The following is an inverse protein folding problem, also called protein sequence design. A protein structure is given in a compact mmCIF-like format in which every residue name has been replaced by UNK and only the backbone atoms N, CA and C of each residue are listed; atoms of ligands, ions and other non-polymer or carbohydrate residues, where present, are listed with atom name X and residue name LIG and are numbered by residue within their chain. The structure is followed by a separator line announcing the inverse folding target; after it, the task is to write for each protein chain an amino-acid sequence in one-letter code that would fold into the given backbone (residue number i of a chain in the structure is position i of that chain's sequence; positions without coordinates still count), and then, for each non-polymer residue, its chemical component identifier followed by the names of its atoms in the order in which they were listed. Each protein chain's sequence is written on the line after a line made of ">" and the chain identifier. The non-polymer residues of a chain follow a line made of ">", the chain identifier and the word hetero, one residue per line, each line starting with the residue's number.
data_IF_797640103162
#
_entry.id   IF_797640103162
#
_cell.length_a   1.000
_cell.length_b   1.000
_cell.length_c   1.000
_cell.angle_alpha   90.00
_cell.angle_beta   90.00
_cell.angle_gamma   90.00
#
_symmetry.space_group_name_H-M   'P 1'
#
loop_
_entity.id
_entity.type
_entity.pdbx_description
1 polymer ?
#
# COMPACT_ATOMS: atom_id res chain seq x y z
N UNK A 1 12.98 70.26 7.93
CA UNK A 1 13.16 70.10 9.33
C UNK A 1 11.37 69.36 8.90
N UNK A 2 10.65 68.32 8.57
CA UNK A 2 11.32 67.08 8.30
C UNK A 2 9.84 66.74 7.09
N UNK A 3 9.91 66.98 5.36
CA UNK A 3 9.15 66.27 5.09
C UNK A 3 9.31 64.72 4.49
N UNK A 4 8.69 64.19 5.68
CA UNK A 4 8.47 62.55 5.65
C UNK A 4 7.26 61.74 3.98
N UNK A 5 8.50 61.66 3.38
CA UNK A 5 7.97 61.09 1.79
C UNK A 5 7.09 59.70 2.49
N UNK A 6 6.13 59.31 2.53
CA UNK A 6 5.83 58.00 2.43
C UNK A 6 5.97 57.05 1.31
N UNK A 7 6.42 55.89 1.53
CA UNK A 7 7.15 55.28 0.29
C UNK A 7 5.79 54.22 0.43
N UNK A 8 5.52 54.58 -0.94
CA UNK A 8 4.29 53.49 -1.62
C UNK A 8 4.36 52.24 -1.96
N UNK A 9 4.15 51.28 -0.95
CA UNK A 9 4.52 49.53 -1.83
C UNK A 9 4.50 49.50 -2.99
N UNK A 10 5.59 49.39 -4.06
CA UNK A 10 5.38 49.05 -5.25
C UNK A 10 4.56 47.76 -5.56
N UNK A 11 3.11 47.33 -5.55
CA UNK A 11 2.39 46.25 -6.53
C UNK A 11 3.25 46.28 -7.98
N UNK A 12 4.01 45.06 -7.59
CA UNK A 12 4.39 44.53 -9.03
C UNK A 12 3.57 44.20 -9.91
N UNK A 13 2.73 44.81 -11.09
CA UNK A 13 1.86 43.94 -11.67
C UNK A 13 2.25 42.67 -12.09
N UNK A 14 1.45 41.75 -12.19
CA UNK A 14 1.47 40.41 -13.01
C UNK A 14 1.72 40.59 -14.72
N UNK A 15 2.90 40.82 -14.88
CA UNK A 15 3.52 41.09 -16.21
C UNK A 15 2.51 39.37 -17.46
N UNK A 16 1.87 40.41 -18.19
CA UNK A 16 1.00 40.14 -19.43
C UNK A 16 1.28 38.52 -19.51
N UNK A 17 0.19 38.01 -19.02
CA UNK A 17 -0.06 36.69 -19.01
C UNK A 17 -1.04 36.24 -20.59
N UNK A 18 0.13 35.64 -21.53
CA UNK A 18 -0.65 34.98 -22.34
C UNK A 18 -1.68 34.63 -22.17
N UNK A 19 -3.20 34.54 -22.82
CA UNK A 19 -4.15 33.69 -22.68
C UNK A 19 -4.17 32.47 -23.21
N UNK A 20 -2.93 31.54 -22.30
CA UNK A 20 -3.35 30.24 -22.28
C UNK A 20 -4.86 29.63 -22.27
N UNK A 21 -4.70 28.41 -22.72
CA UNK A 21 -6.06 27.67 -22.76
C UNK A 21 -5.84 27.12 -21.72
N UNK A 22 -7.27 27.01 -20.78
CA UNK A 22 -7.53 26.51 -19.62
C UNK A 22 -7.05 24.54 -19.54
N UNK A 23 -5.91 24.63 -18.76
CA UNK A 23 -5.60 23.62 -18.11
C UNK A 23 -3.97 23.75 -18.28
N UNK A 24 -3.85 24.60 -19.19
CA UNK A 24 -2.23 25.14 -20.00
C UNK A 24 -1.51 26.09 -18.43
N UNK A 25 -1.83 26.24 -17.88
CA UNK A 25 -1.38 27.27 -16.53
C UNK A 25 -0.08 26.30 -16.13
N UNK A 26 -0.55 25.17 -15.84
CA UNK A 26 0.18 23.83 -14.93
C UNK A 26 1.72 24.29 -15.67
N UNK A 27 1.51 24.36 -16.85
CA UNK A 27 3.03 24.35 -17.53
C UNK A 27 3.91 25.76 -17.57
N UNK A 28 3.46 26.76 -16.97
CA UNK A 28 4.32 27.35 -16.31
C UNK A 28 4.80 27.03 -14.96
N UNK A 29 4.06 26.58 -14.27
CA UNK A 29 4.84 25.82 -12.86
C UNK A 29 5.31 24.88 -13.01
N UNK A 30 5.49 23.77 -14.35
CA UNK A 30 6.39 22.81 -14.51
C UNK A 30 7.86 23.54 -15.14
N UNK A 31 8.16 24.51 -16.28
CA UNK A 31 9.29 25.11 -16.60
C UNK A 31 9.45 25.88 -15.36
N UNK A 32 8.88 26.29 -14.02
CA UNK A 32 9.21 27.19 -13.02
C UNK A 32 10.00 25.87 -12.22
N UNK A 33 9.34 24.54 -12.20
CA UNK A 33 10.15 23.71 -11.08
C UNK A 33 11.46 22.96 -11.77
N UNK A 34 11.49 22.88 -13.27
CA UNK A 34 12.60 22.49 -14.17
C UNK A 34 13.33 23.67 -14.49
N UNK A 35 13.25 24.40 -14.76
CA UNK A 35 14.36 25.45 -14.91
C UNK A 35 15.06 26.04 -13.45
N UNK A 36 16.45 25.96 -13.72
CA UNK A 36 17.56 25.92 -12.74
C UNK A 36 18.22 27.07 -12.22
N UNK A 37 18.09 27.60 -13.41
CA UNK A 37 18.93 28.83 -13.33
C UNK A 37 18.22 30.62 -13.27
N UNK A 38 16.94 30.11 -13.65
CA UNK A 38 16.22 31.01 -13.31
C UNK A 38 15.90 31.78 -14.91
N UNK A 39 16.53 31.03 -16.01
CA UNK A 39 16.35 32.03 -17.24
C UNK A 39 15.34 32.45 -18.31
N UNK A 40 13.45 31.39 -17.92
CA UNK A 40 12.93 30.77 -18.02
C UNK A 40 12.50 30.38 -19.40
N UNK A 41 13.56 29.68 -19.51
CA UNK A 41 13.83 28.33 -20.50
C UNK A 41 14.36 26.85 -19.86
N UNK A 42 13.88 26.21 -20.81
CA UNK A 42 14.89 24.66 -20.59
C UNK A 42 15.91 24.25 -21.25
N UNK A 43 17.01 24.37 -20.67
CA UNK A 43 18.28 23.63 -21.19
C UNK A 43 17.74 22.50 -21.06
N UNK A 44 18.71 21.34 -22.07
CA UNK A 44 19.01 20.04 -22.70
C UNK A 44 19.14 18.96 -20.78
N UNK A 45 19.90 19.83 -20.68
CA UNK A 45 20.24 19.37 -19.11
C UNK A 45 19.35 19.16 -17.58
N UNK A 46 18.24 20.53 -17.77
CA UNK A 46 17.51 20.57 -17.30
C UNK A 46 16.29 19.85 -17.07
N UNK A 47 15.50 19.57 -18.88
CA UNK A 47 15.08 19.10 -19.13
C UNK A 47 14.55 17.52 -19.06
N UNK A 48 16.44 17.11 -19.28
CA UNK A 48 16.43 15.60 -19.33
C UNK A 48 16.28 15.27 -17.38
N UNK A 49 16.74 16.86 -17.02
CA UNK A 49 16.91 15.92 -15.09
C UNK A 49 15.27 16.04 -14.63
N UNK A 50 14.50 16.74 -15.20
CA UNK A 50 13.05 16.72 -14.93
C UNK A 50 12.16 16.07 -15.26
N UNK A 51 12.11 15.64 -16.76
CA UNK A 51 11.17 14.79 -17.47
C UNK A 51 12.04 12.82 -17.16
N UNK A 52 13.14 13.25 -16.89
CA UNK A 52 13.73 11.50 -16.62
C UNK A 52 12.56 10.74 -15.97
N UNK A 53 12.36 9.84 -16.64
CA UNK A 53 10.96 8.68 -16.21
C UNK A 53 11.48 7.57 -15.95
N UNK A 54 13.27 7.14 -16.23
CA UNK A 54 13.34 5.93 -15.89
C UNK A 54 13.01 4.36 -17.38
N UNK A 55 11.75 5.03 -18.18
CA UNK A 55 11.59 4.76 -19.16
C UNK A 55 12.27 4.64 -20.80
N UNK A 56 11.98 6.19 -20.75
CA UNK A 56 12.35 6.90 -21.86
C UNK A 56 14.04 6.73 -21.90
N UNK A 57 14.93 5.97 -22.94
CA UNK A 57 16.19 6.49 -23.21
C UNK A 57 16.85 7.68 -23.02
N UNK A 58 18.45 8.15 -23.28
CA UNK A 58 18.61 9.21 -22.90
C UNK A 58 18.55 9.73 -24.68
N UNK A 59 18.25 9.12 -25.67
CA UNK A 59 18.25 9.24 -26.92
C UNK A 59 16.81 9.66 -27.29
N UNK A 60 15.76 9.10 -27.00
CA UNK A 60 14.63 8.99 -27.17
C UNK A 60 13.75 10.40 -26.68
N UNK A 61 14.51 10.16 -25.43
CA UNK A 61 14.28 12.32 -24.59
C UNK A 61 15.34 13.55 -25.19
N UNK A 62 16.07 12.87 -26.28
CA UNK A 62 16.50 14.10 -26.76
C UNK A 62 16.04 14.68 -28.16
N UNK A 63 15.38 14.04 -29.43
CA UNK A 63 14.46 13.45 -29.90
C UNK A 63 13.15 14.13 -29.40
N UNK A 64 12.49 13.79 -28.34
CA UNK A 64 11.27 14.73 -27.67
C UNK A 64 11.40 16.17 -27.14
N UNK A 65 12.89 16.24 -27.11
CA UNK A 65 13.49 17.57 -26.75
C UNK A 65 13.62 18.48 -27.99
N UNK A 66 13.62 17.93 -28.65
CA UNK A 66 14.32 18.45 -30.79
C UNK A 66 12.32 19.21 -30.87
N UNK A 67 11.68 17.79 -30.54
CA UNK A 67 10.42 18.13 -31.43
C UNK A 67 9.39 18.61 -30.49
N UNK A 68 9.94 19.28 -28.93
CA UNK A 68 9.16 20.22 -28.41
C UNK A 68 10.06 21.83 -28.88
N UNK A 69 11.29 21.82 -28.97
CA UNK A 69 12.25 23.09 -29.36
C UNK A 69 11.52 23.41 -30.89
N UNK A 70 10.07 23.94 -31.33
CA UNK A 70 10.03 24.28 -32.58
C UNK A 70 10.91 25.21 -33.24
N UNK A 71 11.21 26.69 -32.49
CA UNK A 71 12.14 27.58 -32.79
C UNK A 71 13.53 26.98 -32.72
N UNK A 72 14.31 25.75 -32.98
CA UNK A 72 15.29 25.69 -32.53
C UNK A 72 16.43 25.95 -31.93
N UNK A 73 16.36 26.32 -31.05
CA UNK A 73 16.77 27.38 -30.03
C UNK A 73 18.12 26.65 -29.07
N UNK A 74 17.74 25.32 -29.11
CA UNK A 74 18.25 24.98 -28.27
C UNK A 74 17.87 24.99 -26.55
N UNK A 75 16.61 25.32 -26.82
CA UNK A 75 16.06 25.29 -25.10
C UNK A 75 14.47 25.34 -25.70
N UNK A 76 13.56 24.80 -24.64
CA UNK A 76 12.59 24.80 -24.56
C UNK A 76 12.01 25.93 -23.89
N UNK A 77 11.04 26.88 -24.73
CA UNK A 77 10.22 28.06 -23.31
C UNK A 77 8.80 27.55 -23.17
N UNK A 78 8.01 27.91 -22.97
CA UNK A 78 6.86 27.43 -21.97
C UNK A 78 5.38 27.34 -23.08
N UNK A 79 5.88 28.76 -24.02
CA UNK A 79 4.77 28.36 -25.16
C UNK A 79 4.87 27.09 -25.99
N UNK A 80 6.44 26.71 -26.23
CA UNK A 80 6.77 25.12 -27.11
C UNK A 80 6.47 24.36 -26.30
N UNK A 81 6.43 24.29 -25.19
CA UNK A 81 5.85 23.10 -23.98
C UNK A 81 4.22 23.23 -24.31
N UNK A 82 3.88 24.45 -23.94
CA UNK A 82 2.26 24.50 -23.86
C UNK A 82 1.68 23.59 -25.77
N UNK A 83 2.39 24.59 -26.37
CA UNK A 83 1.73 23.86 -27.84
C UNK A 83 1.85 22.23 -27.91
N UNK A 84 2.99 21.75 -27.67
CA UNK A 84 3.62 20.00 -27.85
C UNK A 84 2.66 19.35 -26.69
N UNK A 85 2.51 19.35 -25.47
CA UNK A 85 1.59 19.00 -24.63
C UNK A 85 -0.23 19.17 -24.91
N UNK A 86 -0.56 20.13 -25.86
CA UNK A 86 -1.99 20.45 -25.83
C UNK A 86 -2.45 19.02 -27.02
N UNK A 87 -1.15 18.71 -27.48
CA UNK A 87 -1.82 17.71 -28.40
C UNK A 87 -1.95 16.56 -28.26
N UNK A 88 -1.34 16.43 -26.78
CA UNK A 88 -1.31 14.81 -26.13
C UNK A 88 -1.54 14.66 -24.95
N UNK A 89 -2.30 15.46 -24.26
CA UNK A 89 -3.11 15.13 -22.98
C UNK A 89 -4.08 14.84 -23.14
N UNK A 90 -5.15 14.50 -24.16
CA UNK A 90 -6.08 13.70 -24.22
C UNK A 90 -7.07 13.97 -23.09
N UNK A 91 -7.80 13.01 -22.55
CA UNK A 91 -8.59 12.95 -20.61
C UNK A 91 -8.26 13.86 -19.76
N UNK A 92 -6.57 13.63 -19.99
CA UNK A 92 -6.22 14.91 -18.76
C UNK A 92 -6.16 16.14 -18.90
N UNK A 93 -6.37 16.40 -20.39
CA UNK A 93 -6.84 18.08 -20.62
C UNK A 93 -8.10 18.83 -18.95
N UNK A 94 -9.15 18.02 -19.24
CA UNK A 94 -10.33 17.73 -18.42
C UNK A 94 -9.87 18.02 -17.23
N UNK A 95 -9.25 16.91 -16.47
CA UNK A 95 -8.98 17.39 -15.54
C UNK A 95 -7.62 17.94 -15.05
N UNK A 96 -6.89 19.09 -15.69
CA UNK A 96 -5.88 19.99 -15.27
C UNK A 96 -6.90 21.21 -15.83
N UNK A 97 -7.77 20.92 -16.36
CA UNK A 97 -8.68 22.27 -16.44
C UNK A 97 -9.54 22.19 -15.27
N UNK A 98 -9.98 21.25 -14.64
CA UNK A 98 -10.82 21.56 -13.69
C UNK A 98 -9.62 21.85 -12.33
N UNK A 99 -8.40 21.15 -11.94
CA UNK A 99 -7.35 21.87 -11.25
C UNK A 99 -7.37 22.93 -11.53
N UNK A 100 -7.13 23.75 -12.35
CA UNK A 100 -7.20 25.39 -12.51
C UNK A 100 -8.07 25.88 -11.52
N UNK A 101 -9.52 25.60 -12.36
CA UNK A 101 -10.73 26.16 -11.56
C UNK A 101 -11.35 25.83 -9.98
N UNK A 102 -10.59 24.76 -9.64
CA UNK A 102 -10.14 24.35 -8.45
C UNK A 102 -9.32 25.11 -7.94
N UNK A 103 -7.76 25.54 -8.19
CA UNK A 103 -7.27 26.32 -7.40
C UNK A 103 -7.75 27.96 -7.11
N UNK A 104 -7.81 28.82 -8.57
CA UNK A 104 -8.75 29.73 -8.57
C UNK A 104 -10.14 29.65 -7.57
N UNK A 105 -10.64 28.79 -7.29
CA UNK A 105 -11.61 28.49 -6.01
C UNK A 105 -11.22 29.06 -4.71
N UNK A 106 -10.25 27.86 -4.60
CA UNK A 106 -9.45 27.99 -3.15
C UNK A 106 -9.05 29.20 -2.74
N UNK A 107 -7.88 30.24 -3.63
CA UNK A 107 -7.28 31.12 -3.71
C UNK A 107 -8.31 32.31 -3.38
N UNK A 108 -9.75 32.57 -4.42
CA UNK A 108 -10.61 33.44 -4.06
C UNK A 108 -11.23 33.21 -2.64
N UNK A 109 -11.48 31.81 -2.29
CA UNK A 109 -12.03 31.62 -1.01
C UNK A 109 -11.33 31.93 -0.13
N UNK A 110 -9.33 31.98 0.28
CA UNK A 110 -8.61 31.99 0.75
C UNK A 110 -8.28 33.56 1.03
N UNK A 111 -8.56 34.34 -0.51
CA UNK A 111 -8.40 36.20 -0.01
C UNK A 111 -9.89 36.58 0.48
N UNK A 112 -10.66 35.94 0.20
CA UNK A 112 -11.93 36.30 1.25
C UNK A 112 -11.73 36.39 2.57
N UNK A 113 -10.84 34.99 3.47
CA UNK A 113 -10.84 34.48 4.73
C UNK A 113 -10.07 35.01 5.34
N UNK A 114 -8.73 35.64 4.53
CA UNK A 114 -7.70 36.49 4.94
C UNK A 114 -8.36 37.55 5.45
N UNK A 115 -9.25 38.30 4.29
CA UNK A 115 -9.74 39.85 4.64
C UNK A 115 -10.92 40.06 6.12
N UNK A 116 -12.08 38.87 5.78
CA UNK A 116 -13.11 38.71 6.71
C UNK A 116 -12.84 38.20 8.26
N UNK A 117 -11.77 37.38 8.13
CA UNK A 117 -11.62 36.63 9.51
C UNK A 117 -11.63 37.31 10.70
N UNK A 118 -10.79 38.31 10.85
CA UNK A 118 -10.23 38.95 11.81
C UNK A 118 -11.74 39.75 12.43
N UNK A 119 -12.48 40.21 11.73
CA UNK A 119 -13.67 40.77 12.02
C UNK A 119 -15.22 40.13 11.81
N UNK A 120 -14.86 38.51 12.02
CA UNK A 120 -15.88 37.63 11.88
C UNK A 120 -16.19 37.05 13.71
N UNK A 121 -17.39 36.68 13.43
CA UNK A 121 -17.52 35.99 14.68
C UNK A 121 -17.26 34.87 15.01
N UNK A 122 -17.21 34.42 16.16
CA UNK A 122 -16.01 33.34 16.76
C UNK A 122 -16.34 32.05 15.96
N UNK A 123 -17.90 31.78 15.66
CA UNK A 123 -18.21 30.36 15.20
C UNK A 123 -18.12 30.66 13.69
N UNK A 124 -18.05 31.39 12.81
CA UNK A 124 -17.43 32.13 11.85
C UNK A 124 -15.99 31.40 11.64
N UNK A 125 -15.21 32.08 12.69
CA UNK A 125 -13.52 31.67 12.31
C UNK A 125 -13.89 30.25 12.74
N UNK A 126 -14.80 29.49 13.41
CA UNK A 126 -14.31 27.78 13.65
C UNK A 126 -15.11 27.15 12.27
N UNK A 127 -16.08 28.21 11.89
CA UNK A 127 -16.43 27.47 10.17
C UNK A 127 -15.59 27.46 9.61
N UNK A 128 -14.67 28.52 9.54
CA UNK A 128 -13.73 28.61 8.53
C UNK A 128 -12.23 28.04 8.45
N UNK A 129 -11.99 27.51 9.70
CA UNK A 129 -10.98 26.60 10.09
C UNK A 129 -11.26 25.46 9.72
N UNK A 130 -12.79 24.73 9.95
CA UNK A 130 -12.99 23.71 9.65
C UNK A 130 -13.16 23.19 8.54
N UNK A 131 -13.33 24.01 7.00
CA UNK A 131 -13.80 24.11 5.54
C UNK A 131 -12.29 24.08 5.50
N UNK A 132 -11.28 24.60 5.90
CA UNK A 132 -10.00 24.52 5.47
C UNK A 132 -9.12 23.72 5.90
N UNK A 133 -9.82 23.06 7.00
CA UNK A 133 -9.04 21.44 7.40
C UNK A 133 -9.58 20.61 6.22
N UNK A 134 -11.00 20.83 5.98
CA UNK A 134 -11.75 19.81 5.26
C UNK A 134 -11.27 19.29 3.93
N UNK A 135 -11.08 20.69 3.62
CA UNK A 135 -10.80 21.22 1.87
C UNK A 135 -8.95 20.64 1.84
N UNK A 136 -8.46 20.70 3.00
CA UNK A 136 -7.15 20.15 2.63
C UNK A 136 -6.79 18.39 2.66
N UNK A 137 -8.18 18.26 3.49
CA UNK A 137 -8.12 15.96 3.42
C UNK A 137 -8.31 16.21 2.59
N UNK A 138 -9.61 16.52 2.13
CA UNK A 138 -9.97 15.83 0.53
C UNK A 138 -9.26 16.37 -0.71
N UNK A 139 -8.32 17.09 -0.70
CA UNK A 139 -7.28 17.59 -1.23
C UNK A 139 -6.16 16.09 -1.26
N UNK A 140 -5.74 15.86 -0.22
CA UNK A 140 -4.88 14.85 0.19
C UNK A 140 -5.21 13.30 -0.22
N UNK A 141 -6.63 12.95 -0.46
CA UNK A 141 -7.06 11.87 -0.68
C UNK A 141 -7.49 11.82 -2.20
N UNK A 142 -7.87 12.85 -2.99
CA UNK A 142 -7.58 12.57 -4.01
C UNK A 142 -5.82 12.79 -4.88
N UNK A 143 -4.84 13.51 -3.70
CA UNK A 143 -3.26 12.88 -4.05
C UNK A 143 -3.21 11.23 -4.04
N UNK A 144 -3.62 10.71 -2.67
CA UNK A 144 -3.08 9.87 -2.39
C UNK A 144 -3.87 8.79 -3.33
N UNK A 145 -4.52 9.21 -3.78
CA UNK A 145 -5.08 8.33 -4.85
C UNK A 145 -4.61 8.00 -6.31
N UNK A 146 -4.05 9.42 -6.97
CA UNK A 146 -3.59 9.57 -7.54
C UNK A 146 -1.74 8.79 -7.70
N UNK A 147 -1.88 8.84 -6.35
CA UNK A 147 -0.15 8.50 -6.32
C UNK A 147 -0.28 6.57 -6.29
N UNK A 148 -1.16 6.35 -5.85
CA UNK A 148 -1.67 4.62 -6.22
C UNK A 148 -1.79 4.32 -7.68
N UNK A 149 -2.74 5.11 -8.16
CA UNK A 149 -2.76 5.01 -10.00
C UNK A 149 -0.84 5.23 -10.80
N UNK A 150 -0.16 6.22 -10.01
CA UNK A 150 0.87 6.58 -10.63
C UNK A 150 2.27 5.06 -10.79
N UNK A 151 1.71 4.48 -8.99
CA UNK A 151 2.64 3.73 -8.93
C UNK A 151 2.19 2.06 -9.63
N UNK A 152 1.06 2.11 -9.47
CA UNK A 152 0.84 0.52 -10.64
C UNK A 152 1.02 0.94 -12.31
N UNK A 153 1.21 2.21 -12.73
CA UNK A 153 1.59 2.41 -14.14
C UNK A 153 3.27 2.28 -14.43
N UNK A 154 3.78 2.87 -13.17
CA UNK A 154 4.91 2.57 -12.99
C UNK A 154 5.72 1.18 -13.13
N UNK A 155 4.65 0.19 -12.00
CA UNK A 155 5.35 -1.03 -11.90
C UNK A 155 4.99 -1.57 -13.35
N UNK A 156 3.53 -1.59 -14.05
CA UNK A 156 3.59 -2.56 -15.27
C UNK A 156 4.49 -2.02 -16.41
N UNK A 157 5.40 -0.51 -16.74
CA UNK A 157 6.11 -0.42 -17.31
C UNK A 157 7.72 -1.22 -16.89
N UNK A 158 7.73 -1.64 -15.84
CA UNK A 158 8.73 -2.52 -15.57
C UNK A 158 8.22 -3.95 -15.79
N UNK A 159 7.69 -4.35 -15.91
CA UNK A 159 7.15 -5.65 -15.80
C UNK A 159 7.02 -5.75 -17.40
N UNK A 160 6.54 -4.94 -18.07
CA UNK A 160 6.96 -4.92 -19.99
C UNK A 160 8.52 -4.77 -20.46
N UNK A 161 9.35 -3.98 -19.84
CA UNK A 161 10.14 -4.35 -19.75
C UNK A 161 11.16 -5.66 -19.34
N UNK A 162 10.74 -6.18 -18.16
CA UNK A 162 11.43 -7.40 -17.72
C UNK A 162 9.92 -8.36 -18.44
N UNK A 163 10.52 -8.43 -19.90
CA UNK A 163 10.01 -9.92 -20.60
C UNK A 163 9.58 -11.21 -20.19
N UNK A 164 9.13 -12.15 -20.61
CA UNK A 164 8.77 -13.24 -19.79
C UNK A 164 10.20 -14.12 -19.72
N UNK A 165 10.73 -13.98 -18.47
CA UNK A 165 11.58 -15.00 -17.89
C UNK A 165 11.94 -16.19 -18.52
N UNK A 166 12.45 -16.74 -19.33
CA UNK A 166 12.58 -18.31 -20.15
C UNK A 166 13.81 -18.34 -19.00
N UNK A 167 13.70 -19.16 -18.18
CA UNK A 167 14.74 -20.18 -16.83
C UNK A 167 15.73 -20.22 -18.08
N UNK A 168 16.79 -19.88 -17.66
CA UNK A 168 18.03 -19.91 -18.18
C UNK A 168 18.53 -21.27 -17.61
N UNK A 169 18.71 -22.03 -18.87
CA UNK A 169 19.05 -23.81 -18.95
C UNK A 169 20.62 -23.77 -18.79
N UNK A 170 21.25 -23.44 -16.86
CA UNK A 170 22.25 -24.13 -17.25
C UNK A 170 22.44 -25.47 -17.58
N UNK A 171 24.06 -25.10 -18.50
CA UNK A 171 24.54 -26.75 -19.28
C UNK A 171 25.15 -27.25 -18.23
N UNK A 172 24.66 -28.17 -17.55
CA UNK A 172 25.13 -29.62 -16.82
C UNK A 172 26.30 -30.54 -17.64
N UNK A 173 27.59 -30.26 -17.49
CA UNK A 173 28.36 -30.70 -18.28
C UNK A 173 28.07 -32.25 -17.83
N UNK A 174 27.95 -32.65 -18.84
CA UNK A 174 27.85 -34.67 -18.77
C UNK A 174 29.18 -35.17 -18.79
N UNK A 175 29.74 -34.93 -18.02
CA UNK A 175 30.94 -36.13 -17.69
C UNK A 175 30.53 -37.49 -17.94
N UNK A 176 31.21 -38.02 -18.55
CA UNK A 176 30.72 -39.82 -19.23
C UNK A 176 31.92 -40.60 -18.59
N UNK A 177 31.24 -41.87 -18.25
CA UNK A 177 31.91 -42.58 -18.79
C UNK A 177 31.15 -44.28 -19.21
N UNK A 178 30.93 -44.79 -20.18
CA UNK A 178 30.64 -45.72 -20.67
C UNK A 178 30.17 -46.93 -19.53
N UNK A 179 29.27 -47.96 -20.19
CA UNK A 179 29.40 -49.20 -20.17
C UNK A 179 28.13 -49.84 -20.04
N UNK A 180 27.87 -50.13 -21.44
CA UNK A 180 26.75 -51.11 -22.25
C UNK A 180 26.51 -52.87 -21.43
N UNK A 181 26.07 -53.13 -20.82
CA UNK A 181 25.19 -54.56 -21.21
C UNK A 181 23.64 -55.05 -21.05
N UNK A 182 22.55 -55.24 -21.89
CA UNK A 182 22.02 -56.33 -22.20
C UNK A 182 20.70 -56.16 -20.92
N UNK A 183 19.36 -55.88 -21.83
CA UNK A 183 18.38 -56.79 -21.86
C UNK A 183 17.87 -57.66 -20.94
N UNK A 184 17.25 -57.84 -19.86
CA UNK A 184 15.60 -58.40 -19.94
C UNK A 184 14.65 -58.32 -19.34
N UNK A 185 13.85 -58.57 -19.30
CA UNK A 185 12.08 -57.98 -19.31
C UNK A 185 11.54 -59.03 -18.36
N UNK A 186 10.39 -58.06 -18.12
CA UNK A 186 8.80 -58.88 -17.69
C UNK A 186 8.72 -58.61 -16.31
N UNK A 187 7.79 -57.87 -15.88
CA UNK A 187 6.34 -58.19 -15.23
C UNK A 187 5.99 -58.26 -13.33
N UNK A 188 5.54 -57.34 -13.27
CA UNK A 188 4.26 -57.22 -12.34
C UNK A 188 3.76 -58.22 -11.29
N UNK A 189 3.38 -57.54 -10.15
CA UNK A 189 2.47 -58.07 -9.07
C UNK A 189 2.93 -58.00 -7.66
N UNK A 190 1.88 -57.40 -6.83
CA UNK A 190 1.95 -57.12 -4.83
C UNK A 190 1.13 -57.90 -4.53
N UNK A 191 0.71 -58.45 -3.61
CA UNK A 191 1.44 -58.56 -2.28
C UNK A 191 1.26 -59.57 -1.57
N UNK A 192 2.27 -59.77 -0.47
CA UNK A 192 1.35 -60.18 0.97
C UNK A 192 2.34 -60.46 2.12
N UNK A 193 2.13 -59.69 3.42
CA UNK A 193 3.49 -60.26 4.08
C UNK A 193 2.59 -61.42 5.25
N UNK A 194 3.07 -61.65 6.77
CA UNK A 194 4.53 -61.57 6.97
C UNK A 194 5.00 -62.59 7.55
N UNK A 195 6.26 -62.43 8.18
CA UNK A 195 7.04 -64.03 8.93
C UNK A 195 7.80 -64.82 8.14
N UNK A 196 9.04 -64.18 7.28
CA UNK A 196 10.29 -64.59 7.41
C UNK A 196 11.32 -63.68 6.77
N UNK A 197 11.97 -62.68 7.53
CA UNK A 197 13.46 -63.53 8.31
C UNK A 197 13.77 -62.41 9.64
N UNK A 198 13.73 -62.76 10.78
CA UNK A 198 14.43 -62.54 12.16
C UNK A 198 16.14 -62.78 11.79
N UNK A 199 16.49 -62.62 10.44
CA UNK A 199 18.36 -62.69 10.99
C UNK A 199 18.47 -62.07 9.34
N UNK A 200 18.75 -60.70 9.33
CA UNK A 200 20.13 -60.20 9.27
C UNK A 200 20.82 -58.94 9.49
N UNK A 201 21.81 -58.78 10.12
CA UNK A 201 21.97 -57.41 10.81
C UNK A 201 22.54 -56.36 9.79
N UNK A 202 22.07 -55.33 10.23
CA UNK A 202 22.79 -54.25 9.92
C UNK A 202 22.24 -53.25 8.59
N UNK A 203 21.97 -52.43 8.57
CA UNK A 203 22.39 -51.43 7.56
C UNK A 203 21.11 -51.10 6.31
N UNK A 204 20.34 -50.97 6.63
CA UNK A 204 19.59 -50.32 5.28
C UNK A 204 18.28 -49.22 5.36
N UNK A 205 18.50 -48.40 6.32
CA UNK A 205 16.70 -48.06 7.22
C UNK A 205 17.25 -46.03 6.94
N UNK A 206 18.74 -45.76 7.05
CA UNK A 206 18.31 -44.20 5.85
C UNK A 206 18.03 -43.90 4.95
N UNK A 207 18.51 -44.92 4.08
CA UNK A 207 18.32 -45.11 2.13
C UNK A 207 16.89 -44.98 1.93
N UNK A 208 15.73 -45.77 2.99
CA UNK A 208 14.58 -45.58 2.87
C UNK A 208 13.67 -44.23 2.81
N UNK A 209 14.56 -43.56 3.64
CA UNK A 209 13.73 -42.17 4.59
C UNK A 209 14.30 -41.52 3.31
N UNK A 210 14.82 -41.31 3.26
CA UNK A 210 15.71 -40.60 1.46
C UNK A 210 15.05 -40.90 0.62
N UNK A 211 14.68 -41.95 -0.07
CA UNK A 211 13.89 -42.68 -0.97
C UNK A 211 12.42 -42.27 -0.89
N UNK A 212 11.73 -41.76 0.39
CA UNK A 212 10.60 -41.58 1.19
C UNK A 212 10.06 -40.03 0.89
N UNK A 213 11.58 -39.47 1.57
CA UNK A 213 11.33 -37.80 1.19
C UNK A 213 11.26 -37.39 -0.47
N UNK A 214 12.32 -38.11 -1.46
CA UNK A 214 12.68 -37.89 -2.61
C UNK A 214 11.28 -38.41 -3.77
N UNK A 215 10.29 -39.55 -3.12
CA UNK A 215 9.47 -39.72 -3.38
C UNK A 215 8.06 -38.89 -3.17
N UNK A 216 8.57 -37.90 -1.90
CA UNK A 216 6.97 -37.07 -1.23
C UNK A 216 7.30 -35.89 -2.39
N UNK A 217 8.72 -35.52 -2.81
CA UNK A 217 8.94 -33.98 -3.35
C UNK A 217 8.42 -34.42 -5.07
N UNK A 218 9.08 -35.68 -5.56
CA UNK A 218 8.64 -35.98 -6.32
C UNK A 218 6.54 -35.72 -6.55
N UNK A 219 5.95 -36.26 -6.07
CA UNK A 219 4.54 -36.04 -6.06
C UNK A 219 4.28 -34.70 -5.68
N UNK A 220 4.81 -33.98 -5.14
CA UNK A 220 4.60 -32.10 -5.02
C UNK A 220 4.83 -31.67 -5.99
N UNK A 221 5.88 -31.87 -7.17
CA UNK A 221 6.31 -31.19 -7.84
C UNK A 221 5.23 -32.09 -9.21
N UNK A 222 4.99 -33.39 -9.44
CA UNK A 222 3.93 -33.85 -10.51
C UNK A 222 2.92 -32.90 -9.66
N UNK A 223 2.43 -32.70 -8.67
CA UNK A 223 0.93 -31.99 -8.82
C UNK A 223 1.16 -30.63 -8.65
N UNK A 224 2.16 -30.29 -8.90
CA UNK A 224 2.68 -28.67 -9.26
C UNK A 224 2.42 -28.53 -10.22
N UNK A 225 3.24 -29.16 -11.54
CA UNK A 225 3.57 -29.61 -13.01
C UNK A 225 1.94 -30.17 -13.17
N UNK A 226 1.42 -30.53 -12.75
CA UNK A 226 -0.21 -31.06 -13.33
C UNK A 226 -1.22 -29.97 -13.10
N UNK A 227 -0.90 -28.75 -12.10
CA UNK A 227 -1.66 -27.51 -12.07
C UNK A 227 -0.95 -26.64 -13.01
N UNK A 228 -1.75 -26.64 -13.78
CA UNK A 228 -2.32 -25.54 -14.81
C UNK A 228 -3.12 -24.91 -13.65
N UNK A 229 -2.67 -23.59 -13.47
CA UNK A 229 -2.89 -22.61 -12.08
C UNK A 229 -4.32 -21.45 -12.97
N UNK A 230 -5.12 -22.64 -13.43
CA UNK A 230 -6.36 -22.08 -13.57
C UNK A 230 -6.52 -21.06 -12.19
N UNK A 231 -6.64 -19.59 -12.73
CA UNK A 231 -6.89 -18.53 -11.80
C UNK A 231 -8.62 -18.13 -12.48
N UNK A 232 -9.11 -19.25 -12.58
CA UNK A 232 -10.64 -18.26 -12.56
C UNK A 232 -11.04 -18.05 -11.48
N UNK A 233 -11.86 -17.03 -11.43
CA UNK A 233 -12.30 -16.36 -10.24
C UNK A 233 -13.49 -17.68 -9.39
N UNK A 234 -12.68 -17.65 -8.25
CA UNK A 234 -13.28 -18.64 -7.32
C UNK A 234 -14.60 -18.17 -7.52
N UNK A 235 -15.25 -18.83 -7.77
CA UNK A 235 -16.92 -19.32 -7.54
C UNK A 235 -17.13 -19.18 -6.19
N UNK A 236 -17.96 -17.56 -5.93
CA UNK A 236 -18.66 -17.44 -5.14
C UNK A 236 -19.24 -18.79 -4.47
N UNK A 237 -18.52 -19.21 -3.57
CA UNK A 237 -19.08 -20.57 -3.05
C UNK A 237 -19.78 -19.67 -1.90
N UNK A 238 -21.44 -19.65 -2.12
CA UNK A 238 -22.53 -19.59 -1.47
C UNK A 238 -22.36 -20.16 -0.12
N UNK A 239 -21.26 -20.62 1.08
CA UNK A 239 -21.00 -21.47 1.57
C UNK A 239 -22.30 -20.83 2.62
N UNK A 240 -23.17 -21.98 2.61
CA UNK A 240 -24.35 -22.02 3.74
C UNK A 240 -24.01 -22.20 5.48
N UNK A 241 -22.91 -21.66 5.61
CA UNK A 241 -21.66 -22.40 6.84
C UNK A 241 -22.10 -20.96 7.82
N UNK A 242 -23.75 -21.42 8.39
CA UNK A 242 -23.93 -20.76 9.34
C UNK A 242 -23.03 -20.19 10.60
N UNK A 243 -21.60 -20.90 10.76
CA UNK A 243 -20.98 -20.47 12.02
C UNK A 243 -19.79 -19.48 11.29
N UNK A 244 -19.92 -18.60 11.42
CA UNK A 244 -18.41 -17.23 11.87
C UNK A 244 -18.13 -17.19 13.09
N UNK A 245 -17.00 -17.26 13.10
CA UNK A 245 -16.37 -16.18 14.39
C UNK A 245 -15.91 -14.78 13.92
N UNK A 246 -16.47 -14.30 15.39
CA UNK A 246 -15.75 -12.44 15.52
C UNK A 246 -14.84 -12.73 16.04
N UNK A 247 -13.78 -11.90 15.19
CA UNK A 247 -12.29 -11.65 15.54
C UNK A 247 -12.50 -9.85 15.89
N UNK A 248 -12.08 -9.79 17.54
CA UNK A 248 -12.11 -8.35 17.98
C UNK A 248 -10.80 -7.67 18.29
N UNK A 249 -10.32 -7.14 17.32
CA UNK A 249 -8.88 -6.17 17.59
C UNK A 249 -8.82 -4.79 18.29
N UNK A 250 -8.31 -4.50 19.43
CA UNK A 250 -8.09 -3.59 20.57
C UNK A 250 -6.79 -3.08 20.48
N UNK A 251 -6.16 -2.27 19.95
CA UNK A 251 -5.04 -1.23 20.26
C UNK A 251 -5.21 -0.19 21.25
N UNK A 252 -4.09 -0.46 22.18
CA UNK A 252 -4.46 0.39 23.29
C UNK A 252 -2.91 0.97 23.26
N UNK A 253 -2.47 2.32 23.05
CA UNK A 253 -1.54 3.01 23.78
C UNK A 253 -1.59 3.59 24.56
N UNK A 254 -0.58 3.11 25.76
CA UNK A 254 -0.49 3.12 27.32
C UNK A 254 0.45 4.50 27.98
N UNK A 255 -0.17 5.58 28.87
CA UNK A 255 0.83 5.92 29.17
C UNK A 255 2.24 5.55 30.12
N UNK A 256 3.15 5.88 29.65
CA UNK A 256 4.79 5.02 30.21
C UNK A 256 4.37 5.59 31.67
N UNK A 257 3.51 5.96 32.62
CA UNK A 257 3.76 6.33 34.17
C UNK A 257 2.77 5.24 34.56
N UNK A 258 1.81 4.68 33.71
CA UNK A 258 0.35 4.01 34.29
C UNK A 258 0.78 2.31 33.78
N UNK A 259 2.19 2.14 32.97
CA UNK A 259 2.07 1.33 32.49
C UNK A 259 1.68 -0.71 32.85
N UNK A 260 2.35 -0.48 34.38
CA UNK A 260 2.34 -1.55 35.61
C UNK A 260 0.66 -2.04 35.85
N UNK A 261 0.22 -0.57 36.37
CA UNK A 261 -1.54 -0.69 36.42
C UNK A 261 -2.30 -0.90 35.72
N UNK A 262 -1.94 -1.18 34.13
CA UNK A 262 -2.63 -1.91 33.51
C UNK A 262 -2.21 -2.82 33.00
N UNK A 263 -1.05 -3.31 33.23
CA UNK A 263 -0.70 -4.74 32.77
C UNK A 263 -1.81 -5.48 33.91
N UNK A 264 -1.49 -4.99 35.33
CA UNK A 264 -2.44 -5.76 35.92
C UNK A 264 -3.58 -6.03 35.48
N UNK A 265 -4.63 -4.59 35.12
CA UNK A 265 -6.15 -4.71 35.05
C UNK A 265 -5.93 -5.25 33.78
N UNK A 266 -4.95 -5.31 32.72
CA UNK A 266 -5.27 -6.26 31.42
C UNK A 266 -5.33 -8.11 31.67
N UNK A 267 -4.07 -8.09 32.65
CA UNK A 267 -4.51 -9.60 32.91
C UNK A 267 -5.49 -9.91 33.52
N UNK A 268 -6.09 -9.42 34.62
CA UNK A 268 -7.27 -8.89 35.31
C UNK A 268 -8.41 -9.42 34.43
N UNK A 269 -8.72 -8.39 33.48
CA UNK A 269 -9.56 -8.33 32.46
C UNK A 269 -9.52 -9.99 31.36
N UNK A 270 -8.14 -10.26 30.70
CA UNK A 270 -7.90 -11.76 29.79
C UNK A 270 -8.74 -12.56 30.87
N UNK A 271 -8.51 -12.69 32.08
CA UNK A 271 -8.56 -14.09 33.21
C UNK A 271 -9.86 -13.95 32.93
N UNK A 272 -10.90 -13.09 33.14
CA UNK A 272 -12.31 -13.31 33.43
C UNK A 272 -13.02 -13.25 31.86
N UNK A 273 -12.46 -12.61 31.07
CA UNK A 273 -12.78 -12.84 29.30
C UNK A 273 -12.47 -14.21 28.98
N UNK A 274 -11.55 -14.55 29.25
CA UNK A 274 -10.96 -16.36 28.43
C UNK A 274 -12.12 -17.53 29.26
N UNK A 275 -12.14 -17.03 30.69
CA UNK A 275 -13.08 -17.92 31.26
C UNK A 275 -14.79 -17.75 30.63
N UNK A 276 -15.14 -16.57 30.12
CA UNK A 276 -16.16 -16.87 29.58
C UNK A 276 -17.06 -17.40 28.38
N UNK A 277 -18.18 -18.39 28.85
CA UNK A 277 -18.43 -19.34 27.70
C UNK A 277 -18.65 -18.26 26.19
N UNK A 278 -18.31 -19.18 25.10
CA UNK A 278 -18.31 -18.61 23.70
C UNK A 278 -17.06 -17.57 23.57
N UNK A 279 -15.85 -17.52 24.71
CA UNK A 279 -14.65 -16.91 24.32
C UNK A 279 -13.47 -18.08 23.51
N UNK A 280 -13.29 -18.12 22.30
CA UNK A 280 -12.68 -18.49 21.51
C UNK A 280 -11.21 -18.98 22.07
N UNK A 281 -10.37 -17.35 22.42
CA UNK A 281 -8.97 -17.56 22.24
C UNK A 281 -9.10 -15.72 22.63
N UNK A 282 -7.65 -15.68 23.60
CA UNK A 282 -7.21 -13.89 23.57
C UNK A 282 -5.66 -14.12 23.62
N UNK A 283 -5.91 -13.73 22.77
CA UNK A 283 -3.96 -13.46 22.61
C UNK A 283 -3.43 -12.08 23.04
N UNK A 284 -2.27 -11.53 23.14
CA UNK A 284 -2.11 -10.05 23.40
C UNK A 284 -0.52 -9.90 23.15
N UNK A 285 -0.46 -9.04 21.96
CA UNK A 285 0.97 -8.64 21.61
C UNK A 285 0.98 -7.17 21.93
N UNK A 286 2.79 -6.67 22.81
CA UNK A 286 2.93 -5.53 23.19
C UNK A 286 4.45 -5.53 21.85
N UNK A 287 4.51 -4.26 21.68
CA UNK A 287 5.30 -3.91 20.49
C UNK A 287 6.18 -3.73 21.48
N UNK A 288 7.52 -3.69 21.53
CA UNK A 288 8.79 -3.63 22.14
C UNK A 288 9.37 -2.09 22.58
N UNK A 289 9.22 -1.59 21.39
CA UNK A 289 9.83 0.10 20.96
C UNK A 289 8.32 0.88 21.39
N UNK A 290 7.50 0.84 21.79
CA UNK A 290 6.31 1.78 22.14
C UNK A 290 5.29 1.29 23.03
N UNK A 291 4.93 1.73 24.21
CA UNK A 291 3.87 1.57 25.19
C UNK A 291 2.64 1.04 24.44
N UNK A 292 2.71 0.14 23.49
CA UNK A 292 1.53 0.43 22.54
C UNK A 292 1.54 -1.60 23.20
N UNK A 293 -0.38 -1.86 23.36
CA UNK A 293 -0.75 -3.35 22.90
C UNK A 293 -1.86 -3.84 22.03
N UNK A 294 -2.27 -4.63 21.45
CA UNK A 294 -2.72 -5.26 20.14
C UNK A 294 -3.53 -6.72 21.12
N UNK A 295 -4.47 -6.29 21.49
CA UNK A 295 -5.54 -7.42 22.24
C UNK A 295 -5.96 -8.08 20.89
N UNK A 296 -6.27 -9.25 20.31
CA UNK A 296 -7.02 -9.81 19.98
C UNK A 296 -8.18 -11.32 20.61
N UNK A 297 -9.08 -10.61 20.34
CA UNK A 297 -10.16 -11.36 21.26
C UNK A 297 -10.88 -12.40 20.18
N UNK A 298 -11.23 -13.93 19.99
CA UNK A 298 -11.97 -14.45 19.20
C UNK A 298 -13.38 -14.97 19.78
N UNK A 299 -13.99 -14.85 19.52
CA UNK A 299 -15.54 -14.70 19.75
C UNK A 299 -16.37 -15.81 19.07
N UNK A 300 -17.08 -16.71 19.71
CA UNK A 300 -18.28 -17.37 18.47
C UNK A 300 -19.09 -16.71 17.84
N UNK A 301 -19.56 -15.86 18.87
CA UNK A 301 -20.75 -14.85 17.84
C UNK A 301 -20.55 -13.77 18.35
N UNK A 302 -20.79 -12.37 17.53
CA UNK A 302 -21.45 -11.16 17.72
C UNK A 302 -21.87 -10.62 18.95
N UNK A 303 -23.05 -11.52 19.56
CA UNK A 303 -24.22 -11.29 20.41
C UNK A 303 -23.25 -11.78 21.57
N UNK A 304 -22.37 -12.76 21.34
CA UNK A 304 -21.55 -13.08 22.91
C UNK A 304 -20.53 -12.20 23.63
N UNK A 305 -20.02 -11.65 22.09
CA UNK A 305 -19.13 -10.50 22.45
C UNK A 305 -19.58 -8.64 23.00
N UNK A 306 -21.60 -8.56 22.21
CA UNK A 306 -22.12 -7.76 22.93
C UNK A 306 -22.25 -7.99 24.55
N UNK A 307 -22.50 -9.21 24.78
CA UNK A 307 -22.72 -9.81 26.30
C UNK A 307 -21.62 -9.21 27.01
N UNK A 308 -20.48 -9.79 26.71
CA UNK A 308 -19.40 -10.13 27.22
C UNK A 308 -19.02 -8.46 27.32
N UNK A 309 -18.92 -7.30 26.64
CA UNK A 309 -19.19 -5.62 26.60
C UNK A 309 -20.05 -5.19 28.00
N UNK A 310 -21.19 -6.01 28.45
CA UNK A 310 -22.31 -5.22 29.24
C UNK A 310 -21.66 -6.16 30.59
N UNK A 311 -20.55 -7.02 30.81
CA UNK A 311 -20.27 -7.53 31.87
C UNK A 311 -19.47 -6.24 32.62
N UNK A 312 -19.34 -6.57 34.52
CA UNK A 312 -18.82 -5.33 35.37
C UNK A 312 -17.61 -5.61 34.90
N UNK A 313 -16.78 -6.58 34.64
CA UNK A 313 -15.40 -6.60 34.46
C UNK A 313 -14.87 -5.90 33.24
N UNK A 314 -15.61 -6.33 32.21
CA UNK A 314 -15.28 -5.56 31.17
C UNK A 314 -15.71 -4.10 31.12
N UNK A 315 -16.83 -3.55 31.79
CA UNK A 315 -16.87 -2.10 31.84
C UNK A 315 -15.94 -1.46 32.90
N UNK A 316 -15.30 -2.43 33.93
CA UNK A 316 -14.52 -1.46 34.92
C UNK A 316 -13.21 -1.39 34.00
N UNK A 317 -13.10 -2.34 32.89
CA UNK A 317 -11.86 -1.88 32.38
C UNK A 317 -11.84 -1.44 31.27
N UNK A 318 -12.70 -1.06 30.34
CA UNK A 318 -13.21 0.22 29.74
C UNK A 318 -13.06 1.26 30.50
N UNK A 319 -13.73 1.47 31.88
CA UNK A 319 -13.28 2.86 32.20
C UNK A 319 -11.84 2.99 32.62
N UNK A 320 -11.12 2.02 33.17
CA UNK A 320 -9.70 2.52 33.76
C UNK A 320 -9.05 2.76 32.18
N UNK A 321 -9.16 2.25 31.15
CA UNK A 321 -8.34 2.33 30.06
C UNK A 321 -8.43 3.97 29.65
N UNK A 322 -9.79 4.78 30.33
CA UNK A 322 -10.19 6.47 30.12
C UNK A 322 -8.41 6.89 31.26
N UNK A 323 -7.93 6.11 32.16
CA UNK A 323 -6.87 6.61 33.10
C UNK A 323 -5.80 6.26 32.28
N UNK A 324 -5.34 5.42 32.16
CA UNK A 324 -4.20 4.23 31.54
C UNK A 324 -3.95 5.21 30.25
N UNK A 325 -4.95 5.33 29.07
CA UNK A 325 -4.52 5.88 27.53
C UNK A 325 -3.95 7.07 27.51
N UNK A 326 -3.03 6.92 26.40
CA UNK A 326 -2.25 8.53 25.81
C UNK A 326 -3.58 9.00 24.84
N UNK A 327 -3.95 8.25 24.16
CA UNK A 327 -4.88 8.26 23.08
C UNK A 327 -6.44 6.92 23.11
N UNK A 328 -7.18 7.51 23.17
CA UNK A 328 -8.71 6.26 23.03
C UNK A 328 -8.35 5.20 21.83
N UNK A 329 -8.89 4.19 22.60
CA UNK A 329 -8.66 2.76 21.78
C UNK A 329 -8.92 2.64 20.88
N UNK A 330 -8.27 2.24 19.93
CA UNK A 330 -9.12 1.80 18.39
C UNK A 330 -9.16 0.48 18.49
N UNK A 331 -10.70 0.28 17.90
CA UNK A 331 -11.22 -1.38 18.11
C UNK A 331 -11.60 -1.62 16.50
N UNK A 332 -11.28 -2.76 16.20
CA UNK A 332 -11.84 -3.17 14.24
C UNK A 332 -12.52 -4.72 15.13
N UNK A 333 -13.08 -4.76 14.26
CA UNK A 333 -14.24 -5.96 14.64
C UNK A 333 -14.02 -7.14 12.93
N UNK A 334 -13.75 -8.08 12.57
CA UNK A 334 -13.44 -8.99 11.65
C UNK A 334 -14.87 -10.04 11.31
N UNK A 335 -15.16 -10.43 10.28
CA UNK A 335 -16.21 -11.81 10.22
C UNK A 335 -15.41 -12.93 9.82
N UNK A 336 -15.12 -14.03 10.35
CA UNK A 336 -14.28 -15.13 9.87
C UNK A 336 -14.97 -16.19 9.22
N UNK A 337 -15.10 -17.08 8.58
CA UNK A 337 -15.55 -18.32 8.22
C UNK A 337 -14.98 -19.48 9.30
N UNK A 338 -16.16 -19.66 10.57
CA UNK A 338 -15.35 -20.71 11.62
C UNK A 338 -14.62 -22.21 10.97
N UNK A 339 -14.50 -22.50 9.30
CA UNK A 339 -14.43 -24.25 8.71
C UNK A 339 -12.65 -23.90 8.76
N UNK A 340 -12.28 -22.89 9.11
CA UNK A 340 -10.43 -23.41 8.39
C UNK A 340 -10.15 -22.57 9.33
N UNK A 341 -10.07 -22.70 10.81
CA UNK A 341 -9.01 -22.06 11.94
C UNK A 341 -9.24 -22.91 13.01
N UNK A 342 -9.87 -24.31 12.77
CA UNK A 342 -9.77 -24.96 13.59
C UNK A 342 -9.02 -26.89 13.31
N UNK A 343 -7.33 -26.46 12.28
CA UNK A 343 -6.42 -27.24 12.38
C UNK A 343 -5.81 -27.08 13.61
N UNK A 344 -5.95 -27.75 15.02
CA UNK A 344 -4.91 -28.36 15.23
C UNK A 344 -4.75 -29.70 15.56
#
# INVERSE_FOLDING_TARGET
>A
MDCSEEVQPVCEEPSSQMELKKGMSIFIDIVRRADKNDDGKLSFDEFKSYFSDGVLTAEELKELFHAIDTHNTDNVDTDELCEYFSQHLGEYENVLAALEDLNMSILKAMDKTKKDYQESTHLEQFVTRFLLKETTNQLHSLQSSLECAMETTAEQTRQEKQGPVKPEVLPIQWSGRRSNRRLQRNSSISPNNPLLCLVNSGVYDEDNHWTIQVNRLQKLIDRLEQREIRLEPVEEEVLESKSHILIVQRQLSVQEDELEEFRLALRQYMECASAQTGCLHIAVQRLANESRFILYEFWEHNNVWKNHLQTNYSKTFQRGNVDFLEIPETLTTMLVPGKNLLLR
#
